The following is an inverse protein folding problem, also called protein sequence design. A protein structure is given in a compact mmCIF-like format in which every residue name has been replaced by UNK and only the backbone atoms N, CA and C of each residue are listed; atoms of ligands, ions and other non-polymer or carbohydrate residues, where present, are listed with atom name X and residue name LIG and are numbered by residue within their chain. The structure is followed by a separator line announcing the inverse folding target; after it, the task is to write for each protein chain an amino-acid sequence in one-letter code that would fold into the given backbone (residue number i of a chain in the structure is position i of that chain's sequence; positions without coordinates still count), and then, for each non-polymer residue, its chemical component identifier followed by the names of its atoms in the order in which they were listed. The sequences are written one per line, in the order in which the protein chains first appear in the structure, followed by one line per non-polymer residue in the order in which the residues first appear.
data_IF_262720359709
#
_entry.id   IF_262720359709
#
_cell.length_a   1.000
_cell.length_b   1.000
_cell.length_c   1.000
_cell.angle_alpha   90.00
_cell.angle_beta   90.00
_cell.angle_gamma   90.00
#
_symmetry.space_group_name_H-M   'P 1'
#
loop_
_entity.id
_entity.type
_entity.pdbx_description
1 polymer ?
#
# COMPACT_ATOMS: atom_id res chain seq x y z
N UNK A 1 -47.74 -22.30 13.86
CA UNK A 1 -46.37 -23.16 13.90
C UNK A 1 -45.87 -23.43 12.18
N UNK A 2 -44.65 -22.61 12.16
CA UNK A 2 -44.18 -23.26 10.62
C UNK A 2 -43.65 -24.74 10.52
N UNK A 3 -43.44 -25.29 10.16
CA UNK A 3 -42.91 -26.38 9.79
C UNK A 3 -41.40 -26.16 10.29
N UNK A 4 -40.74 -26.18 11.03
CA UNK A 4 -39.01 -26.50 10.94
C UNK A 4 -38.69 -27.18 9.73
N UNK A 5 -37.52 -26.65 8.83
CA UNK A 5 -37.15 -27.01 7.65
C UNK A 5 -36.15 -28.35 7.90
N UNK A 6 -35.54 -28.09 9.25
CA UNK A 6 -34.73 -29.10 9.15
C UNK A 6 -35.06 -29.60 11.22
N UNK A 7 -34.78 -31.12 11.34
CA UNK A 7 -35.26 -31.43 12.49
C UNK A 7 -33.19 -31.85 12.96
N UNK A 8 -33.42 -31.90 14.32
CA UNK A 8 -32.21 -31.75 15.10
C UNK A 8 -30.98 -32.77 15.06
N UNK A 9 -31.68 -34.10 14.40
CA UNK A 9 -30.93 -35.00 14.06
C UNK A 9 -29.99 -35.35 12.68
N UNK A 10 -30.60 -34.08 11.93
CA UNK A 10 -29.59 -34.00 10.32
C UNK A 10 -28.22 -32.59 11.13
N UNK A 11 -28.56 -32.78 12.44
CA UNK A 11 -26.86 -31.11 12.41
C UNK A 11 -25.78 -32.45 13.05
N UNK A 12 -24.54 -32.41 12.31
CA UNK A 12 -23.66 -33.02 12.22
C UNK A 12 -22.27 -32.33 12.75
N UNK A 13 -21.92 -32.29 14.18
CA UNK A 13 -21.07 -32.21 14.65
C UNK A 13 -19.46 -31.95 14.36
N UNK A 14 -19.17 -33.25 13.49
CA UNK A 14 -17.55 -32.91 12.63
C UNK A 14 -17.76 -31.90 11.82
N UNK A 15 -18.90 -32.11 11.12
CA UNK A 15 -19.04 -30.74 9.73
C UNK A 15 -19.08 -29.09 10.69
N UNK A 16 -20.11 -29.19 11.25
CA UNK A 16 -20.09 -27.70 12.66
C UNK A 16 -18.31 -27.47 12.99
N UNK A 17 -17.60 -28.33 13.39
CA UNK A 17 -16.33 -28.09 13.37
C UNK A 17 -15.67 -27.80 12.53
N UNK A 18 -15.58 -28.69 11.15
CA UNK A 18 -14.84 -28.05 9.87
C UNK A 18 -15.30 -27.20 9.82
N UNK A 19 -16.81 -26.74 9.67
CA UNK A 19 -16.95 -25.22 9.56
C UNK A 19 -16.02 -24.32 10.06
N UNK A 20 -15.85 -24.30 11.54
CA UNK A 20 -15.32 -23.31 12.78
C UNK A 20 -15.41 -22.08 12.08
N UNK A 21 -17.39 -21.97 12.07
CA UNK A 21 -18.04 -20.85 12.40
C UNK A 21 -18.41 -21.02 14.05
N UNK A 22 -18.40 -20.15 14.68
CA UNK A 22 -18.75 -20.49 16.68
C UNK A 22 -20.42 -20.82 16.72
N UNK A 23 -20.92 -20.03 16.00
CA UNK A 23 -22.76 -19.42 15.81
C UNK A 23 -23.23 -20.52 15.09
N UNK A 24 -22.65 -21.10 14.04
CA UNK A 24 -23.42 -22.26 13.42
C UNK A 24 -23.54 -23.43 13.63
N UNK A 25 -24.28 -24.30 12.82
CA UNK A 25 -24.31 -25.45 13.16
C UNK A 25 -24.67 -25.73 11.77
N UNK A 26 -23.68 -27.11 10.94
CA UNK A 26 -24.30 -27.33 9.65
C UNK A 26 -24.98 -28.81 9.82
N UNK A 27 -26.76 -28.64 9.30
CA UNK A 27 -27.37 -29.24 9.21
C UNK A 27 -27.50 -30.13 7.86
N UNK A 28 -27.52 -29.85 6.75
CA UNK A 28 -26.51 -30.85 5.66
C UNK A 28 -25.24 -30.42 4.66
N UNK A 29 -24.66 -31.39 4.03
CA UNK A 29 -23.67 -30.90 3.13
C UNK A 29 -24.30 -31.82 1.77
N UNK A 30 -24.09 -31.17 0.70
CA UNK A 30 -24.50 -31.57 -0.96
C UNK A 30 -23.17 -30.85 -1.45
N UNK A 31 -22.79 -31.96 -2.57
CA UNK A 31 -21.99 -31.07 -3.55
C UNK A 31 -22.59 -30.60 -5.31
N UNK A 32 -22.47 -29.64 -5.45
CA UNK A 32 -22.55 -28.86 -6.27
C UNK A 32 -22.28 -29.47 -7.85
N UNK A 33 -23.53 -29.99 -8.43
CA UNK A 33 -23.48 -30.73 -9.99
C UNK A 33 -22.60 -30.23 -10.69
N UNK A 34 -22.48 -28.80 -10.74
CA UNK A 34 -21.87 -27.88 -11.65
C UNK A 34 -20.18 -27.94 -11.49
N UNK A 35 -20.09 -27.32 -10.44
CA UNK A 35 -19.09 -26.62 -9.90
C UNK A 35 -17.83 -28.18 -9.47
N UNK A 36 -18.73 -29.08 -8.51
CA UNK A 36 -18.33 -29.82 -7.72
C UNK A 36 -17.10 -29.49 -6.58
N UNK A 37 -18.07 -28.05 -5.96
CA UNK A 37 -18.05 -27.49 -4.80
C UNK A 37 -18.87 -27.53 -3.55
N UNK A 38 -18.47 -27.99 -2.66
CA UNK A 38 -19.60 -28.17 -1.35
C UNK A 38 -20.17 -27.24 -0.48
N UNK A 39 -21.58 -28.01 -1.36
CA UNK A 39 -22.76 -26.65 -0.39
C UNK A 39 -22.80 -26.90 0.86
N UNK A 40 -22.44 -26.24 2.28
CA UNK A 40 -22.98 -26.31 3.67
C UNK A 40 -24.04 -25.20 3.85
N UNK A 41 -25.01 -26.16 3.76
CA UNK A 41 -26.72 -25.60 4.67
C UNK A 41 -26.70 -25.75 6.03
N UNK A 42 -26.62 -24.35 6.74
CA UNK A 42 -26.11 -24.29 7.91
C UNK A 42 -27.88 -23.32 8.45
N UNK A 43 -27.59 -23.35 10.07
CA UNK A 43 -28.06 -23.12 11.00
C UNK A 43 -27.81 -22.42 12.14
N UNK A 44 -28.05 -21.13 12.34
CA UNK A 44 -27.96 -20.51 13.99
C UNK A 44 -28.41 -22.08 15.09
N UNK A 45 -26.91 -21.80 15.75
CA UNK A 45 -26.63 -22.88 17.19
C UNK A 45 -28.29 -23.16 17.87
N UNK A 46 -28.50 -21.84 17.96
CA UNK A 46 -29.92 -21.48 18.57
C UNK A 46 -31.16 -21.68 18.09
N UNK A 47 -30.99 -22.38 16.64
CA UNK A 47 -32.21 -22.79 15.82
C UNK A 47 -32.80 -24.35 16.55
N UNK A 48 -32.26 -24.80 16.83
CA UNK A 48 -33.16 -26.34 18.23
C UNK A 48 -33.28 -25.66 18.99
N UNK A 49 -32.92 -24.60 19.99
CA UNK A 49 -32.73 -23.84 21.21
C UNK A 49 -34.57 -23.68 21.20
N UNK A 50 -35.01 -23.65 22.67
CA UNK A 50 -36.17 -23.36 22.58
C UNK A 50 -36.49 -21.84 23.17
N UNK A 51 -35.24 -21.64 23.57
CA UNK A 51 -34.96 -20.48 23.95
C UNK A 51 -35.74 -19.05 23.33
N UNK A 52 -36.43 -18.32 24.04
CA UNK A 52 -36.71 -17.27 22.85
C UNK A 52 -36.27 -15.97 22.57
N UNK A 53 -36.13 -15.66 21.10
CA UNK A 53 -35.18 -14.19 20.52
C UNK A 53 -35.30 -13.08 21.46
N UNK A 54 -34.31 -12.13 21.74
CA UNK A 54 -35.17 -10.42 22.47
C UNK A 54 -35.26 -9.74 21.54
N UNK A 55 -36.33 -8.94 21.27
CA UNK A 55 -36.30 -7.77 20.08
C UNK A 55 -35.36 -6.97 20.41
N UNK A 56 -34.42 -6.97 19.54
CA UNK A 56 -33.45 -5.48 19.64
C UNK A 56 -34.26 -3.97 19.73
N UNK A 57 -35.15 -3.61 19.16
CA UNK A 57 -35.67 -2.81 19.54
C UNK A 57 -36.39 -2.42 20.48
N UNK A 58 -37.04 -3.32 21.55
CA UNK A 58 -37.46 -2.64 22.26
C UNK A 58 -36.85 -3.66 23.57
N UNK A 59 -36.10 -4.65 23.60
CA UNK A 59 -35.78 -5.68 24.38
C UNK A 59 -36.70 -6.67 25.33
N UNK A 60 -37.93 -6.75 24.37
CA UNK A 60 -39.14 -7.82 24.60
C UNK A 60 -38.51 -9.25 24.47
N UNK A 61 -38.98 -10.08 25.36
CA UNK A 61 -38.77 -11.63 24.79
C UNK A 61 -39.85 -12.48 24.61
N UNK A 62 -41.58 -11.09 24.02
CA UNK A 62 -42.43 -11.58 23.48
C UNK A 62 -42.05 -12.29 22.08
N UNK A 63 -41.49 -12.83 21.62
CA UNK A 63 -41.05 -12.88 20.09
C UNK A 63 -41.97 -14.61 19.43
N UNK A 64 -42.50 -14.05 18.44
CA UNK A 64 -42.92 -15.61 17.35
C UNK A 64 -42.32 -15.70 16.06
N UNK A 65 -41.71 -16.73 15.69
CA UNK A 65 -40.93 -16.88 14.24
C UNK A 65 -41.74 -16.51 13.64
N UNK A 66 -41.61 -16.39 12.30
CA UNK A 66 -42.26 -15.85 11.56
C UNK A 66 -41.97 -16.20 9.74
N UNK A 67 -40.93 -16.43 9.59
CA UNK A 67 -40.66 -17.45 8.53
C UNK A 67 -39.11 -17.32 8.47
N UNK A 68 -38.52 -19.12 6.98
CA UNK A 68 -37.37 -18.49 7.06
C UNK A 68 -36.63 -17.86 6.06
N UNK A 69 -35.63 -17.65 5.80
CA UNK A 69 -35.11 -17.43 4.39
C UNK A 69 -33.57 -18.06 4.40
N UNK A 70 -33.27 -18.71 3.17
CA UNK A 70 -32.25 -18.95 2.73
C UNK A 70 -31.05 -17.69 1.94
N UNK A 71 -29.83 -17.29 2.89
CA UNK A 71 -29.13 -16.76 2.41
C UNK A 71 -27.74 -17.37 1.72
N UNK A 72 -26.84 -17.08 0.49
CA UNK A 72 -26.05 -17.77 0.10
C UNK A 72 -24.88 -17.09 -0.04
N UNK A 73 -23.70 -17.62 0.58
CA UNK A 73 -22.44 -16.73 1.27
C UNK A 73 -21.73 -17.84 0.74
N UNK A 74 -19.68 -16.74 0.35
CA UNK A 74 -19.20 -18.07 -0.07
C UNK A 74 -18.35 -17.77 1.24
N UNK A 75 -17.69 -19.17 1.41
CA UNK A 75 -16.64 -19.16 2.82
C UNK A 75 -15.27 -19.62 2.32
N UNK A 76 -14.59 -19.83 3.41
CA UNK A 76 -13.46 -20.77 3.09
C UNK A 76 -13.16 -21.46 4.06
N UNK A 77 -12.98 -22.65 4.07
CA UNK A 77 -12.78 -23.54 5.32
C UNK A 77 -11.20 -23.84 5.48
N UNK A 78 -10.91 -23.78 7.24
CA UNK A 78 -9.84 -23.52 7.38
C UNK A 78 -9.11 -25.32 7.42
N UNK A 79 -7.88 -25.45 6.74
CA UNK A 79 -7.41 -26.57 6.21
C UNK A 79 -5.91 -26.75 6.97
N UNK A 80 -6.31 -28.02 7.85
CA UNK A 80 -4.90 -28.91 8.16
C UNK A 80 -3.54 -28.78 7.74
N UNK A 81 -3.91 -28.74 6.41
CA UNK A 81 -3.00 -29.11 5.12
C UNK A 81 -2.12 -27.41 4.76
N UNK A 82 -2.74 -26.07 4.73
CA UNK A 82 -2.63 -25.25 4.39
C UNK A 82 -3.21 -25.09 2.94
N UNK A 83 -3.87 -25.91 2.49
CA UNK A 83 -4.65 -26.38 0.67
C UNK A 83 -6.10 -25.26 1.68
N UNK A 84 -6.93 -24.65 1.14
CA UNK A 84 -7.72 -23.54 1.31
C UNK A 84 -8.79 -23.82 0.40
N UNK A 85 -9.80 -24.66 0.66
CA UNK A 85 -11.08 -24.68 0.05
C UNK A 85 -12.13 -23.93 -0.15
N UNK A 86 -12.77 -22.95 -1.11
CA UNK A 86 -13.75 -21.94 -0.60
C UNK A 86 -15.16 -22.79 -1.08
N UNK A 87 -16.28 -22.54 -0.30
CA UNK A 87 -17.27 -23.44 -0.23
C UNK A 87 -18.50 -22.21 -0.36
N UNK A 88 -19.96 -22.93 -0.84
CA UNK A 88 -20.78 -22.42 -0.57
C UNK A 88 -21.60 -22.82 0.45
N UNK A 89 -21.85 -21.61 1.50
CA UNK A 89 -22.71 -21.76 2.94
C UNK A 89 -23.55 -21.24 2.79
N UNK A 90 -24.84 -22.06 2.73
CA UNK A 90 -26.56 -21.96 2.41
C UNK A 90 -26.96 -21.58 4.21
N UNK A 91 -26.95 -20.60 4.51
CA UNK A 91 -27.41 -19.85 5.74
C UNK A 91 -29.45 -19.53 5.61
N UNK A 92 -29.99 -20.86 6.73
CA UNK A 92 -31.19 -20.70 6.89
C UNK A 92 -31.63 -19.70 8.17
N UNK A 93 -31.26 -18.30 7.64
CA UNK A 93 -32.06 -17.26 8.83
C UNK A 93 -33.08 -17.35 9.02
N UNK A 94 -33.78 -17.11 10.53
CA UNK A 94 -34.84 -17.02 10.77
C UNK A 94 -35.39 -15.31 11.14
N UNK A 95 -36.52 -15.27 10.86
CA UNK A 95 -37.10 -14.04 11.09
C UNK A 95 -38.30 -14.23 12.01
N UNK A 96 -38.64 -12.94 13.17
CA UNK A 96 -39.47 -13.12 14.28
C UNK A 96 -39.90 -11.63 14.16
N UNK A 97 -41.31 -11.53 14.72
CA UNK A 97 -41.79 -10.76 15.01
C UNK A 97 -42.00 -10.40 16.77
N UNK A 98 -41.78 -9.85 17.08
CA UNK A 98 -41.86 -8.89 18.62
C UNK A 98 -43.74 -8.56 18.39
N UNK A 99 -44.35 -9.21 19.59
CA UNK A 99 -45.71 -8.72 20.17
C UNK A 99 -45.85 -7.51 21.00
N UNK A 100 -44.50 -7.38 21.47
CA UNK A 100 -44.23 -6.26 22.15
C UNK A 100 -44.45 -4.95 21.37
N UNK A 101 -43.79 -4.84 20.53
CA UNK A 101 -43.72 -3.34 19.91
C UNK A 101 -44.09 -3.61 18.04
N UNK A 102 -44.77 -5.13 17.73
CA UNK A 102 -45.03 -5.73 16.29
C UNK A 102 -43.99 -5.28 15.36
N UNK A 103 -42.71 -5.23 16.13
CA UNK A 103 -41.59 -5.16 14.88
C UNK A 103 -41.21 -6.52 14.37
N UNK A 104 -40.68 -6.28 13.12
CA UNK A 104 -40.00 -7.77 12.13
C UNK A 104 -38.61 -7.40 12.29
N UNK A 105 -37.78 -8.14 12.97
CA UNK A 105 -36.34 -8.60 12.94
C UNK A 105 -35.94 -9.81 12.08
N UNK A 106 -34.70 -10.40 12.33
CA UNK A 106 -33.99 -11.00 11.89
C UNK A 106 -32.72 -11.70 12.87
N UNK A 107 -32.81 -13.27 12.52
CA UNK A 107 -31.28 -13.12 13.62
C UNK A 107 -30.04 -12.38 13.15
N UNK A 108 -29.23 -12.21 14.04
CA UNK A 108 -28.17 -11.51 13.88
C UNK A 108 -27.21 -12.77 13.09
N UNK A 109 -26.37 -12.02 11.64
CA UNK A 109 -25.55 -12.52 11.56
C UNK A 109 -24.08 -12.02 11.35
N UNK A 110 -23.09 -12.64 12.86
CA UNK A 110 -21.95 -11.91 12.91
C UNK A 110 -20.32 -12.33 12.07
N UNK A 111 -21.03 -13.91 11.27
CA UNK A 111 -19.44 -14.19 10.61
C UNK A 111 -19.53 -13.12 8.84
N UNK A 112 -20.63 -12.50 8.76
CA UNK A 112 -20.67 -11.99 7.61
C UNK A 112 -21.23 -10.36 7.91
N UNK A 113 -20.57 -9.40 7.13
CA UNK A 113 -21.41 -7.84 6.97
C UNK A 113 -22.60 -7.95 6.06
N UNK A 114 -23.25 -6.93 6.75
CA UNK A 114 -24.24 -6.41 6.59
C UNK A 114 -24.95 -6.34 4.45
N UNK A 115 -25.09 -7.06 4.09
CA UNK A 115 -25.20 -6.60 2.36
C UNK A 115 -24.03 -7.52 1.61
N UNK A 116 -23.02 -8.13 2.66
CA UNK A 116 -22.31 -9.09 2.04
C UNK A 116 -22.59 -10.34 1.50
N UNK A 117 -22.42 -11.22 1.11
CA UNK A 117 -22.34 -12.30 0.62
C UNK A 117 -20.58 -13.66 0.79
N UNK A 118 -20.06 -12.83 1.49
CA UNK A 118 -18.69 -13.61 1.67
C UNK A 118 -18.47 -13.66 3.32
N UNK A 119 -18.29 -14.55 3.69
CA UNK A 119 -17.76 -14.10 4.90
C UNK A 119 -16.89 -13.58 5.51
N UNK A 120 -16.33 -12.90 7.07
CA UNK A 120 -15.73 -11.91 7.37
C UNK A 120 -14.37 -12.34 7.13
N UNK A 121 -13.80 -13.63 7.48
CA UNK A 121 -12.70 -14.51 6.91
C UNK A 121 -13.03 -14.94 5.93
N UNK A 122 -13.40 -14.95 4.50
CA UNK A 122 -12.50 -14.68 3.32
C UNK A 122 -12.78 -13.07 2.97
N UNK A 123 -13.17 -12.28 2.93
CA UNK A 123 -13.09 -11.26 3.22
C UNK A 123 -11.95 -10.72 3.90
N UNK A 124 -11.80 -10.69 4.16
CA UNK A 124 -9.90 -10.87 5.66
C UNK A 124 -9.36 -11.26 4.55
N UNK A 125 -9.08 -12.71 3.90
CA UNK A 125 -8.67 -13.34 3.46
C UNK A 125 -8.08 -12.52 2.17
N UNK A 126 -8.94 -12.42 1.21
CA UNK A 126 -9.26 -11.90 0.03
C UNK A 126 -8.42 -10.07 0.32
N UNK A 127 -9.05 -9.39 1.24
CA UNK A 127 -7.94 -8.13 1.53
C UNK A 127 -6.33 -8.51 1.60
N UNK A 128 -6.19 -9.35 2.68
CA UNK A 128 -4.97 -9.62 3.01
C UNK A 128 -3.82 -9.55 1.20
N UNK A 129 -4.42 -10.56 0.42
CA UNK A 129 -4.03 -11.07 -0.86
C UNK A 129 -4.18 -9.26 -2.13
N UNK A 130 -4.91 -8.68 -1.66
CA UNK A 130 -4.49 -7.77 -2.32
C UNK A 130 -3.53 -6.72 -1.57
N UNK A 131 -2.70 -6.72 -0.74
CA UNK A 131 -1.56 -6.40 -0.24
C UNK A 131 -0.33 -6.64 -1.37
N UNK A 132 -0.53 -7.24 -2.57
CA UNK A 132 0.89 -7.72 -2.97
C UNK A 132 0.09 -8.44 -4.52
N UNK A 133 -1.41 -8.28 -4.84
CA UNK A 133 -1.83 -8.59 -5.98
C UNK A 133 -3.08 -7.66 -6.05
N UNK A 134 -3.19 -7.86 -7.75
CA UNK A 134 -4.56 -7.14 -8.45
C UNK A 134 -5.73 -7.68 -7.72
N UNK A 135 -7.41 -7.65 -7.12
CA UNK A 135 -8.51 -7.81 -7.06
C UNK A 135 -8.93 -9.01 -8.10
N UNK A 136 -8.52 -9.34 -9.17
CA UNK A 136 -8.36 -10.06 -10.24
C UNK A 136 -7.82 -11.38 -9.78
N UNK A 137 -6.65 -11.13 -10.14
CA UNK A 137 -5.68 -12.11 -9.05
C UNK A 137 -6.26 -13.37 -7.94
N UNK A 138 -6.25 -12.47 -7.32
CA UNK A 138 -6.77 -12.62 -5.62
C UNK A 138 -7.78 -13.54 -5.56
N UNK A 139 -8.99 -12.85 -6.55
CA UNK A 139 -10.11 -13.80 -6.84
C UNK A 139 -10.06 -15.03 -7.30
N UNK A 140 -9.37 -15.26 -8.65
CA UNK A 140 -8.93 -16.18 -9.69
C UNK A 140 -8.39 -17.62 -8.47
N UNK A 141 -7.29 -17.06 -7.87
CA UNK A 141 -6.54 -17.47 -6.77
C UNK A 141 -7.72 -18.73 -5.90
N UNK A 142 -8.45 -17.95 -5.51
CA UNK A 142 -9.71 -18.28 -4.56
C UNK A 142 -11.12 -18.82 -5.34
N UNK A 143 -10.79 -19.28 -6.41
CA UNK A 143 -11.91 -19.24 -7.36
C UNK A 143 -13.58 -18.48 -7.06
N UNK A 144 -13.28 -17.46 -6.43
CA UNK A 144 -14.37 -16.49 -6.06
C UNK A 144 -14.96 -15.18 -7.83
N UNK A 145 -15.74 -15.79 -7.43
CA UNK A 145 -16.15 -14.91 -9.10
C UNK A 145 -16.25 -13.67 -8.47
N UNK A 146 -15.81 -12.86 -9.65
CA UNK A 146 -15.16 -11.48 -9.22
C UNK A 146 -16.45 -10.77 -10.18
N UNK A 147 -17.23 -10.15 -10.05
CA UNK A 147 -18.07 -8.94 -9.84
C UNK A 147 -17.09 -7.73 -9.35
N UNK A 148 -16.10 -6.96 -10.13
CA UNK A 148 -15.18 -6.28 -10.15
C UNK A 148 -15.49 -5.16 -9.06
N UNK A 149 -16.90 -4.88 -9.57
CA UNK A 149 -17.72 -3.53 -8.30
C UNK A 149 -17.69 -4.05 -6.72
N UNK A 150 -17.94 -5.08 -7.18
CA UNK A 150 -18.70 -5.82 -4.94
C UNK A 150 -17.58 -6.07 -4.34
N UNK A 151 -16.46 -7.04 -4.93
CA UNK A 151 -15.23 -7.61 -4.30
C UNK A 151 -14.46 -6.39 -3.84
N UNK A 152 -14.08 -5.89 -4.99
CA UNK A 152 -13.25 -4.39 -4.49
C UNK A 152 -13.92 -3.56 -4.03
N UNK A 153 -15.57 -3.39 -3.87
CA UNK A 153 -15.54 -2.59 -2.37
C UNK A 153 -15.25 -3.18 -0.78
N UNK A 154 -15.97 -4.69 -0.84
CA UNK A 154 -15.61 -5.07 0.10
C UNK A 154 -14.15 -5.15 0.41
N UNK A 155 -13.73 -5.55 -0.45
CA UNK A 155 -12.02 -5.07 0.30
C UNK A 155 -11.24 -3.92 0.69
N UNK A 156 -11.55 -3.05 -0.13
CA UNK A 156 -11.57 -1.77 0.39
C UNK A 156 -12.06 -0.97 1.88
N UNK A 157 -13.07 -1.75 1.79
CA UNK A 157 -13.55 -1.45 3.40
C UNK A 157 -13.00 -2.56 4.23
N UNK A 158 -12.56 -3.45 4.13
CA UNK A 158 -11.40 -4.31 4.98
C UNK A 158 -10.63 -4.09 5.29
N UNK A 159 -9.97 -3.42 4.17
CA UNK A 159 -8.58 -3.02 4.17
C UNK A 159 -8.45 -1.31 5.05
N UNK A 160 -8.99 -0.58 4.62
CA UNK A 160 -9.35 0.21 5.99
C UNK A 160 -9.94 0.32 7.23
N UNK A 161 -10.51 -0.95 7.46
CA UNK A 161 -11.21 -1.48 9.10
C UNK A 161 -9.49 -1.94 9.71
N UNK A 162 -8.77 -2.71 8.98
CA UNK A 162 -7.23 -2.72 9.55
C UNK A 162 -6.46 -1.82 9.39
N UNK A 163 -6.39 -0.84 9.00
CA UNK A 163 -5.74 0.31 8.31
C UNK A 163 -6.03 1.51 10.25
N UNK A 164 -7.21 1.33 10.57
CA UNK A 164 -7.77 1.59 11.58
C UNK A 164 -7.38 1.21 12.62
N UNK A 165 -7.16 0.03 12.57
CA UNK A 165 -6.94 -1.03 13.87
C UNK A 165 -5.51 -0.42 14.40
N UNK A 166 -4.41 0.08 13.37
CA UNK A 166 -3.25 0.16 13.49
C UNK A 166 -3.21 0.87 15.17
N UNK A 167 -2.57 0.93 16.08
CA UNK A 167 -1.90 1.35 17.15
C UNK A 167 -1.95 3.09 16.83
N UNK A 168 -2.02 4.01 17.83
CA UNK A 168 -1.75 5.57 18.14
C UNK A 168 -0.40 5.80 17.48
N UNK A 169 0.37 6.53 16.69
CA UNK A 169 1.75 7.04 16.91
C UNK A 169 2.17 7.35 18.07
N UNK A 170 3.66 6.78 18.01
CA UNK A 170 4.62 7.92 18.85
C UNK A 170 5.04 9.35 18.28
N UNK A 171 5.20 9.97 18.57
CA UNK A 171 5.71 11.01 17.45
C UNK A 171 7.06 11.10 18.02
N UNK A 172 7.64 10.91 16.80
CA UNK A 172 9.21 10.91 16.55
C UNK A 172 9.85 11.92 17.15
N UNK A 173 11.40 11.91 17.35
CA UNK A 173 12.02 13.05 17.49
C UNK A 173 12.82 13.71 15.56
N UNK A 174 12.79 12.78 14.99
CA UNK A 174 13.05 13.43 13.59
C UNK A 174 12.13 12.97 12.54
N UNK A 175 11.44 13.37 11.75
CA UNK A 175 10.86 13.09 10.89
C UNK A 175 11.77 13.90 9.22
N UNK A 176 10.75 12.51 8.70
CA UNK A 176 11.38 12.54 6.92
C UNK A 176 9.70 12.77 6.14
N UNK A 177 9.68 14.14 5.22
CA UNK A 177 8.67 14.21 4.34
C UNK A 177 9.14 14.42 3.08
N UNK A 178 8.54 13.46 2.17
CA UNK A 178 8.71 13.59 0.77
C UNK A 178 7.49 13.47 0.10
N UNK A 179 7.45 13.92 -1.44
CA UNK A 179 5.90 14.14 -1.42
C UNK A 179 5.74 13.34 -2.93
N UNK A 180 5.88 12.13 -3.54
CA UNK A 180 6.22 11.43 -4.70
C UNK A 180 4.64 11.42 -5.62
N UNK A 181 5.06 11.69 -6.35
CA UNK A 181 3.86 11.30 -7.63
C UNK A 181 3.34 10.04 -8.01
N UNK A 182 2.16 9.76 -7.54
CA UNK A 182 1.44 8.46 -7.83
C UNK A 182 0.03 8.57 -8.26
N UNK A 183 0.19 8.06 -9.48
CA UNK A 183 -1.29 7.88 -10.68
C UNK A 183 -1.18 10.04 -10.72
N UNK A 184 -0.38 10.33 -11.05
CA UNK A 184 -0.43 11.86 -11.19
C UNK A 184 -0.96 12.93 -10.06
N UNK A 185 -1.03 12.21 -8.81
CA UNK A 185 -1.61 12.87 -7.53
C UNK A 185 -0.01 12.92 -6.76
N UNK A 186 -0.09 13.84 -6.17
CA UNK A 186 1.06 14.11 -5.09
C UNK A 186 0.45 13.53 -3.54
N UNK A 187 0.90 12.31 -3.03
CA UNK A 187 0.61 11.96 -1.88
C UNK A 187 2.05 12.26 -1.02
N UNK A 188 2.09 12.96 -0.24
CA UNK A 188 2.88 13.01 0.91
C UNK A 188 3.24 11.75 1.94
N UNK A 189 4.30 11.22 1.77
CA UNK A 189 4.94 10.33 2.56
C UNK A 189 5.80 10.94 4.25
N UNK A 190 5.01 10.34 5.20
CA UNK A 190 5.42 10.80 6.74
C UNK A 190 6.54 9.65 7.33
N UNK A 191 7.50 9.73 7.17
CA UNK A 191 8.31 8.89 8.02
C UNK A 191 9.10 9.53 9.71
N UNK A 192 8.81 8.44 10.34
CA UNK A 192 9.73 8.66 11.79
C UNK A 192 10.64 7.77 11.72
N UNK A 193 11.82 8.50 12.58
CA UNK A 193 13.01 8.02 13.20
C UNK A 193 13.13 8.13 14.64
N UNK A 194 13.16 6.62 14.90
CA UNK A 194 13.82 6.48 16.45
C UNK A 194 14.82 6.02 16.43
N UNK A 195 16.15 6.44 16.79
CA UNK A 195 17.96 5.86 16.53
C UNK A 195 17.92 4.78 15.41
N UNK A 196 17.71 3.88 15.39
CA UNK A 196 18.19 2.93 13.92
C UNK A 196 17.02 2.55 13.49
N UNK A 197 15.76 2.72 13.94
CA UNK A 197 14.10 2.24 13.68
C UNK A 197 13.81 3.53 12.70
N UNK A 198 13.11 3.18 11.81
CA UNK A 198 12.14 3.64 10.98
C UNK A 198 11.06 3.54 11.18
N UNK A 199 9.76 3.84 11.01
CA UNK A 199 8.17 3.70 10.96
C UNK A 199 7.69 4.76 9.71
N UNK A 200 6.75 3.78 9.39
CA UNK A 200 5.59 5.00 8.50
C UNK A 200 4.76 5.55 9.49
N UNK A 201 4.90 6.83 9.39
CA UNK A 201 3.73 7.38 10.32
C UNK A 201 2.61 7.63 9.31
N UNK A 202 2.50 8.33 8.27
CA UNK A 202 1.14 7.90 7.48
C UNK A 202 1.89 8.63 5.95
N UNK A 203 1.11 8.23 5.32
CA UNK A 203 0.99 8.77 3.77
C UNK A 203 -0.51 10.04 3.53
N UNK A 204 -0.35 11.42 3.35
CA UNK A 204 -1.52 12.08 3.09
C UNK A 204 -2.29 12.03 2.03
N UNK A 205 -3.21 12.94 2.06
CA UNK A 205 -4.55 12.12 1.00
C UNK A 205 -3.93 13.43 -0.53
N UNK A 206 -3.13 14.54 0.12
CA UNK A 206 -3.31 15.20 -0.55
C UNK A 206 -1.71 16.26 -0.03
N UNK A 207 -1.21 16.81 -1.05
CA UNK A 207 -0.15 18.11 -0.57
C UNK A 207 -0.75 19.38 -0.84
N UNK A 208 -1.24 19.99 0.27
CA UNK A 208 -1.60 21.37 0.59
C UNK A 208 -1.38 21.27 2.12
N UNK A 209 -0.76 23.61 2.37
CA UNK A 209 -0.39 23.47 3.59
C UNK A 209 -2.20 23.34 4.51
N UNK A 210 -3.44 22.79 4.30
CA UNK A 210 -3.86 22.95 5.27
C UNK A 210 -3.91 21.18 5.74
N UNK A 211 -3.76 20.29 4.70
CA UNK A 211 -3.52 18.91 5.06
C UNK A 211 -2.39 18.62 6.06
N UNK A 212 -1.13 19.38 5.80
CA UNK A 212 0.00 19.52 6.58
C UNK A 212 -0.18 19.55 8.29
N UNK A 213 -1.09 21.11 8.28
CA UNK A 213 -1.35 21.82 9.02
C UNK A 213 -2.36 20.48 10.24
N UNK A 214 -3.69 20.04 9.54
CA UNK A 214 -4.09 18.95 10.31
C UNK A 214 -3.34 17.51 10.88
N UNK A 215 -2.75 17.53 10.10
CA UNK A 215 -1.02 15.99 10.20
C UNK A 215 -0.82 16.52 11.38
N UNK A 216 -0.24 17.52 11.45
CA UNK A 216 1.21 18.33 12.09
C UNK A 216 0.13 18.18 13.79
N UNK A 217 -1.02 19.11 13.74
CA UNK A 217 -1.94 19.12 14.75
C UNK A 217 -1.93 17.72 15.89
N UNK A 218 -1.92 16.25 15.19
CA UNK A 218 -1.83 15.33 16.24
C UNK A 218 -0.75 14.98 16.32
N UNK A 219 0.42 15.64 16.04
CA UNK A 219 1.64 15.33 16.81
C UNK A 219 2.32 16.05 18.05
N UNK A 220 2.94 15.27 19.08
CA UNK A 220 3.67 16.01 19.88
C UNK A 220 4.61 17.30 19.48
N UNK A 221 4.33 18.19 19.57
CA UNK A 221 5.10 19.18 18.75
C UNK A 221 6.85 19.71 19.69
N UNK A 222 6.58 18.73 20.85
CA UNK A 222 7.95 19.37 21.54
C UNK A 222 8.38 18.22 21.52
N UNK A 223 8.28 16.90 21.11
CA UNK A 223 9.01 15.84 20.75
C UNK A 223 9.70 16.04 19.74
N UNK A 224 9.52 16.46 18.61
CA UNK A 224 10.09 17.05 16.97
C UNK A 224 11.25 18.24 17.23
N UNK A 225 12.24 17.40 17.16
CA UNK A 225 13.60 18.11 16.90
C UNK A 225 14.00 18.36 15.17
N UNK A 226 14.06 17.11 14.78
CA UNK A 226 14.35 17.68 13.25
C UNK A 226 13.30 17.21 11.96
N UNK A 227 12.93 17.93 10.82
CA UNK A 227 12.45 17.69 9.75
C UNK A 227 12.67 17.65 8.68
N UNK A 228 13.20 16.91 7.44
CA UNK A 228 14.00 16.79 6.41
C UNK A 228 12.43 16.48 5.84
N UNK A 229 12.70 17.97 4.70
CA UNK A 229 11.37 17.90 3.73
C UNK A 229 12.07 18.13 2.48
N UNK A 230 10.86 17.43 1.60
CA UNK A 230 11.27 18.07 -0.15
C UNK A 230 11.10 19.47 0.19
N UNK A 231 11.50 19.87 -0.98
CA UNK A 231 11.31 21.55 -1.78
C UNK A 231 10.31 22.08 -2.11
N UNK A 232 9.05 22.09 -1.12
CA UNK A 232 7.81 22.25 -1.47
C UNK A 232 7.21 23.36 -0.48
N UNK A 233 6.79 25.10 -0.86
CA UNK A 233 6.70 26.01 -0.03
C UNK A 233 5.89 25.43 1.01
N UNK A 234 4.87 24.86 0.44
CA UNK A 234 3.37 24.67 1.82
C UNK A 234 3.86 23.98 2.68
N UNK A 235 4.90 22.65 2.51
CA UNK A 235 5.43 21.98 3.66
C UNK A 235 6.02 22.97 4.46
N UNK A 236 6.75 23.74 3.86
CA UNK A 236 7.91 24.12 4.27
C UNK A 236 7.21 25.40 5.17
N UNK A 237 6.36 26.09 5.03
CA UNK A 237 5.46 26.95 5.82
C UNK A 237 5.09 26.28 6.57
N UNK A 238 4.10 25.04 6.71
CA UNK A 238 2.97 24.09 7.01
C UNK A 238 4.22 23.27 8.65
N UNK A 239 5.48 22.88 7.91
CA UNK A 239 6.49 22.34 8.97
C UNK A 239 7.20 23.41 9.96
N UNK A 240 7.24 25.04 9.58
CA UNK A 240 8.08 26.11 9.87
C UNK A 240 6.94 26.39 11.20
N UNK A 241 5.68 26.38 11.07
CA UNK A 241 4.99 27.15 11.63
C UNK A 241 4.16 26.01 12.97
N UNK A 242 3.80 24.58 12.62
CA UNK A 242 3.95 23.95 13.71
C UNK A 242 5.43 23.11 14.43
N UNK A 243 6.34 23.41 14.52
CA UNK A 243 7.67 22.96 14.67
C UNK A 243 8.75 24.47 15.02
N UNK A 244 7.85 25.31 15.89
CA UNK A 244 9.31 26.89 15.62
C UNK A 244 10.51 26.42 16.29
N UNK A 245 10.84 24.82 17.01
CA UNK A 245 12.20 25.27 17.57
C UNK A 245 12.51 24.00 17.14
N UNK A 246 11.99 23.05 16.14
CA UNK A 246 12.96 22.40 14.82
C UNK A 246 14.17 22.76 14.27
N UNK A 247 14.83 21.96 13.88
CA UNK A 247 15.68 22.42 12.64
C UNK A 247 14.90 21.59 11.10
N UNK A 248 14.67 22.78 10.17
CA UNK A 248 13.99 22.34 8.80
C UNK A 248 14.71 21.83 7.93
N UNK A 249 15.21 20.74 7.43
CA UNK A 249 16.04 20.63 6.15
C UNK A 249 15.79 20.13 4.97
N UNK A 250 16.70 20.24 3.86
CA UNK A 250 16.73 19.57 2.64
C UNK A 250 17.62 18.75 2.92
N UNK A 251 17.24 17.29 2.49
CA UNK A 251 18.24 16.29 2.64
C UNK A 251 19.10 15.89 1.25
N UNK A 252 19.92 15.34 1.01
CA UNK A 252 20.78 15.36 -0.20
C UNK A 252 19.92 14.15 -0.96
N UNK A 253 19.18 13.17 -0.72
CA UNK A 253 18.34 12.24 -1.25
C UNK A 253 17.03 12.82 -1.73
N UNK A 254 16.38 14.19 -1.20
CA UNK A 254 15.95 14.60 -1.95
C UNK A 254 15.67 15.43 -3.04
N UNK A 255 17.08 16.21 -2.64
CA UNK A 255 17.76 16.68 -4.40
C UNK A 255 18.15 15.24 -4.68
N UNK A 256 19.02 14.55 -5.23
CA UNK A 256 18.92 13.18 -6.02
C UNK A 256 17.56 12.52 -6.32
N UNK A 257 16.62 12.78 -5.72
CA UNK A 257 15.44 12.19 -5.82
C UNK A 257 14.47 13.10 -7.51
N UNK A 258 14.59 14.99 -7.20
CA UNK A 258 14.01 15.60 -8.11
C UNK A 258 15.52 15.21 -9.73
N UNK A 259 16.52 14.74 -9.14
CA UNK A 259 17.46 14.62 -10.40
C UNK A 259 17.22 13.14 -11.16
N UNK A 260 16.53 12.37 -10.58
CA UNK A 260 16.06 10.56 -11.04
C UNK A 260 14.83 11.54 -11.57
N UNK A 261 14.28 12.09 -11.37
CA UNK A 261 13.07 12.36 -11.72
C UNK A 261 12.77 13.39 -13.08
N UNK A 262 13.89 14.39 -13.05
CA UNK A 262 13.94 14.87 -14.24
C UNK A 262 14.50 14.00 -15.47
N UNK A 263 15.46 13.02 -15.13
CA UNK A 263 16.23 12.12 -16.11
C UNK A 263 15.07 11.01 -16.41
N UNK A 264 13.84 10.58 -15.26
CA UNK A 264 13.05 10.02 -15.84
C UNK A 264 12.20 10.32 -16.98
N UNK A 265 11.72 12.18 -16.96
CA UNK A 265 10.81 13.08 -17.34
C UNK A 265 11.83 12.71 -19.28
N UNK A 266 13.34 12.92 -19.30
CA UNK A 266 13.53 13.01 -20.29
C UNK A 266 13.36 11.70 -20.48
N UNK A 267 13.68 10.34 -20.16
CA UNK A 267 13.46 8.93 -20.66
C UNK A 267 11.87 9.14 -21.20
N UNK A 268 10.83 9.35 -20.55
CA UNK A 268 9.71 9.32 -21.32
C UNK A 268 9.30 9.78 -22.86
N UNK A 269 10.45 10.97 -22.97
CA UNK A 269 10.45 11.74 -24.19
C UNK A 269 10.69 11.02 -24.91
N UNK A 270 12.06 10.93 -24.47
CA UNK A 270 13.06 9.93 -26.09
C UNK A 270 12.45 8.86 -26.00
N UNK A 271 11.68 8.28 -25.07
CA UNK A 271 11.47 6.36 -25.10
C UNK A 271 9.95 6.03 -25.87
N UNK A 272 10.41 4.91 -26.89
CA UNK A 272 8.78 4.72 -27.15
C UNK A 272 8.17 3.66 -25.81
N UNK A 273 7.18 4.08 -25.97
CA UNK A 273 5.77 3.51 -24.89
C UNK A 273 5.81 2.30 -24.21
N UNK A 274 6.90 1.18 -24.81
CA UNK A 274 7.00 -0.12 -23.64
C UNK A 274 7.83 -0.56 -23.33
N UNK A 275 8.86 0.48 -23.57
CA UNK A 275 10.06 -0.28 -22.77
C UNK A 275 10.36 0.89 -21.42
N UNK A 276 9.73 1.76 -21.20
CA UNK A 276 10.34 2.69 -20.27
C UNK A 276 11.10 2.40 -18.79
N UNK A 277 10.13 1.80 -18.81
CA UNK A 277 9.64 1.41 -17.09
C UNK A 277 10.94 0.27 -16.77
N UNK A 278 11.33 -0.54 -17.52
CA UNK A 278 12.34 -1.61 -17.07
C UNK A 278 13.73 -1.03 -17.19
N UNK A 279 13.98 -0.12 -18.16
CA UNK A 279 15.13 0.23 -18.52
C UNK A 279 15.27 1.81 -17.69
N UNK A 280 14.22 2.22 -16.85
CA UNK A 280 14.66 3.53 -15.71
C UNK A 280 15.33 3.12 -14.54
N UNK A 281 15.59 1.76 -13.96
CA UNK A 281 16.00 1.09 -12.69
C UNK A 281 17.25 1.51 -13.81
N UNK A 282 17.85 0.91 -14.35
CA UNK A 282 18.81 0.37 -15.01
C UNK A 282 19.84 1.75 -15.52
N UNK A 283 19.42 2.85 -15.74
CA UNK A 283 19.87 4.14 -16.44
C UNK A 283 19.96 5.31 -15.25
N UNK A 284 19.18 5.08 -14.11
CA UNK A 284 19.56 5.56 -12.54
C UNK A 284 20.38 4.87 -11.73
N UNK A 285 21.15 3.82 -12.29
CA UNK A 285 22.55 2.74 -11.36
C UNK A 285 23.56 3.97 -11.78
N UNK A 286 24.23 3.85 -11.08
CA UNK A 286 25.63 4.56 -11.17
C UNK A 286 26.30 2.94 -11.88
N UNK A 287 26.95 3.41 -12.81
CA UNK A 287 27.39 2.80 -13.96
C UNK A 287 28.67 1.57 -13.53
N UNK A 288 29.40 1.85 -12.46
CA UNK A 288 30.45 1.00 -11.55
C UNK A 288 29.69 -0.55 -11.44
N UNK A 289 28.42 -0.12 -11.01
CA UNK A 289 27.43 -1.18 -10.25
C UNK A 289 26.63 -2.14 -11.22
N UNK A 290 26.52 -1.79 -12.79
CA UNK A 290 26.25 -2.44 -13.87
C UNK A 290 26.99 -3.54 -14.17
N UNK A 291 26.02 -4.75 -14.36
CA UNK A 291 26.72 -6.13 -14.60
C UNK A 291 26.79 -5.97 -16.32
N UNK A 292 27.81 -6.89 -17.09
CA UNK A 292 27.48 -6.56 -18.29
C UNK A 292 26.43 -7.00 -19.36
N UNK A 293 25.12 -7.58 -18.81
CA UNK A 293 23.75 -7.50 -19.71
C UNK A 293 23.35 -6.08 -19.82
N UNK A 294 23.48 -5.56 -18.30
CA UNK A 294 22.54 -3.92 -17.62
C UNK A 294 23.78 -3.12 -19.32
N UNK A 295 24.71 -3.16 -18.41
CA UNK A 295 25.76 -2.13 -19.40
C UNK A 295 25.67 -2.20 -21.08
N UNK A 296 25.46 -3.15 -21.69
CA UNK A 296 24.84 -4.06 -23.38
C UNK A 296 23.49 -3.13 -23.08
N UNK A 297 22.67 -3.22 -22.32
CA UNK A 297 21.22 -2.72 -22.37
C UNK A 297 21.42 -1.26 -22.69
N UNK A 298 21.73 -0.34 -21.55
CA UNK A 298 22.87 1.40 -21.54
C UNK A 298 22.37 1.80 -22.86
N UNK A 299 24.23 0.45 -22.95
CA UNK A 299 24.94 1.45 -24.51
C UNK A 299 23.50 1.57 -25.71
N UNK A 300 23.09 0.25 -25.73
CA UNK A 300 21.59 0.09 -26.91
C UNK A 300 20.77 0.75 -26.37
N UNK A 301 20.43 1.41 -25.59
CA UNK A 301 19.12 2.53 -25.16
C UNK A 301 19.98 3.93 -25.76
N UNK A 302 21.22 3.91 -25.41
CA UNK A 302 21.57 5.18 -25.79
C UNK A 302 22.12 5.79 -27.22
N UNK A 303 22.18 4.80 -27.82
CA UNK A 303 23.25 4.96 -29.38
C UNK A 303 22.12 5.56 -30.06
N UNK A 304 21.04 5.52 -29.68
CA UNK A 304 20.13 6.20 -31.28
C UNK A 304 19.31 7.56 -30.37
N UNK A 305 19.78 7.99 -28.85
CA UNK A 305 19.23 8.59 -28.37
C UNK A 305 20.43 10.09 -27.82
N UNK A 306 20.67 10.83 -28.36
CA UNK A 306 21.81 11.97 -28.25
C UNK A 306 21.41 13.07 -26.98
N UNK A 307 19.84 13.13 -27.08
CA UNK A 307 19.91 13.79 -26.13
C UNK A 307 19.83 12.89 -24.53
N UNK A 308 19.48 12.00 -24.60
CA UNK A 308 19.23 10.94 -23.60
C UNK A 308 20.71 10.69 -22.99
N UNK A 309 21.50 10.63 -24.27
CA UNK A 309 23.03 9.78 -24.23
C UNK A 309 23.62 10.80 -23.42
N UNK A 310 23.29 12.38 -23.64
CA UNK A 310 23.87 13.60 -22.41
C UNK A 310 23.41 13.44 -21.17
N UNK A 311 21.68 13.56 -21.19
CA UNK A 311 21.88 13.69 -19.71
C UNK A 311 22.00 12.32 -18.83
N UNK A 312 22.44 10.82 -19.48
CA UNK A 312 22.68 9.94 -18.61
C UNK A 312 24.27 10.60 -18.44
N UNK A 313 25.29 10.57 -19.38
CA UNK A 313 26.04 11.07 -18.77
C UNK A 313 26.27 12.08 -17.46
N UNK A 314 25.84 13.51 -18.02
CA UNK A 314 25.70 14.20 -17.01
C UNK A 314 25.33 14.02 -16.04
N UNK A 315 24.36 12.68 -15.64
CA UNK A 315 23.61 12.00 -14.36
C UNK A 315 24.89 11.06 -13.71
N UNK A 316 25.72 10.25 -14.63
CA UNK A 316 26.99 9.65 -14.04
C UNK A 316 27.80 10.31 -13.36
N UNK A 317 28.12 11.61 -14.25
CA UNK A 317 29.31 12.22 -13.65
C UNK A 317 28.87 13.27 -12.38
N UNK A 318 27.44 13.29 -12.15
CA UNK A 318 26.75 14.18 -11.06
C UNK A 318 27.14 13.06 -9.70
N UNK A 319 27.47 11.71 -10.15
CA UNK A 319 27.02 10.81 -9.04
C UNK A 319 28.56 10.29 -8.62
N UNK A 320 29.97 10.49 -9.82
CA UNK A 320 31.07 10.41 -9.80
C UNK A 320 31.40 11.64 -8.30
N UNK A 321 31.00 12.99 -9.20
CA UNK A 321 31.01 14.03 -8.36
C UNK A 321 30.69 14.40 -6.49
N UNK A 322 29.78 13.97 -6.80
CA UNK A 322 29.02 13.06 -5.32
C UNK A 322 29.23 12.69 -4.44
N UNK A 323 29.86 11.33 -4.98
CA UNK A 323 30.78 10.35 -4.26
C UNK A 323 32.00 10.61 -3.25
N UNK A 324 32.41 11.94 -3.31
CA UNK A 324 33.82 12.79 -2.69
C UNK A 324 33.39 13.55 -1.84
N UNK A 325 32.50 14.41 -1.94
CA UNK A 325 31.71 14.71 -1.24
C UNK A 325 30.27 16.30 -1.78
N UNK A 326 29.13 16.08 -1.14
CA UNK A 326 27.95 16.83 -1.39
C UNK A 326 27.79 17.79 -0.86
N UNK A 327 27.81 19.39 -2.02
CA UNK A 327 28.04 20.51 -2.01
C UNK A 327 27.52 20.89 -2.73
N UNK A 328 26.49 22.17 -2.53
CA UNK A 328 25.88 22.80 -3.48
C UNK A 328 26.64 23.54 -4.69
N UNK A 329 27.73 24.18 -4.63
CA UNK A 329 29.07 24.33 -5.48
C UNK A 329 29.42 23.34 -6.62
N UNK A 330 29.29 22.21 -6.00
CA UNK A 330 29.17 20.65 -6.83
C UNK A 330 28.01 20.65 -7.86
N UNK A 331 26.89 21.00 -6.93
CA UNK A 331 25.72 21.18 -7.95
C UNK A 331 25.57 22.20 -8.86
N UNK A 332 25.84 23.20 -8.44
CA UNK A 332 25.36 24.22 -9.50
C UNK A 332 26.76 24.08 -10.36
N UNK A 333 27.88 23.95 -10.00
CA UNK A 333 28.87 23.66 -11.41
C UNK A 333 28.33 22.20 -12.42
N UNK A 334 27.69 21.51 -11.54
CA UNK A 334 27.05 20.32 -12.73
C UNK A 334 26.00 21.20 -13.69
N UNK A 335 25.33 21.94 -12.89
CA UNK A 335 24.21 22.54 -13.92
C UNK A 335 24.76 23.32 -15.19
N UNK A 336 25.90 24.10 -14.38
CA UNK A 336 26.23 25.05 -16.13
C UNK A 336 27.31 24.11 -17.17
N UNK A 337 27.81 22.86 -16.32
CA UNK A 337 28.38 21.66 -17.44
C UNK A 337 27.61 21.18 -18.31
N UNK A 338 25.44 21.40 -17.84
CA UNK A 338 24.98 20.49 -18.74
C UNK A 338 24.92 20.60 -19.81
N UNK A 339 24.96 21.76 -20.49
CA UNK A 339 25.44 21.94 -22.28
C UNK A 339 26.50 21.43 -22.85
N UNK A 340 27.72 21.17 -22.44
CA UNK A 340 28.84 20.39 -22.51
C UNK A 340 28.32 19.33 -23.20
N UNK A 341 27.62 18.18 -21.79
CA UNK A 341 26.93 16.81 -21.91
C UNK A 341 26.34 16.74 -23.24
N UNK A 342 25.91 17.89 -23.63
CA UNK A 342 24.52 17.62 -24.99
C UNK A 342 25.34 17.82 -26.07
N UNK A 343 26.46 18.69 -26.71
CA UNK A 343 27.59 18.87 -27.49
C UNK A 343 28.28 18.13 -27.19
N UNK A 344 28.95 17.17 -26.22
CA UNK A 344 30.01 15.53 -26.49
C UNK A 344 29.19 14.68 -26.93
N UNK A 345 27.24 15.01 -26.61
CA UNK A 345 26.59 13.52 -27.42
C UNK A 345 26.15 13.55 -28.79
N UNK A 346 26.12 14.89 -28.99
CA UNK A 346 25.51 15.07 -30.92
C UNK A 346 26.14 14.58 -31.31
N UNK A 347 25.41 14.27 -32.92
CA UNK A 347 26.50 14.22 -34.21
C UNK A 347 26.64 15.73 -35.09
N UNK A 348 27.72 15.50 -35.54
CA UNK A 348 28.26 16.18 -36.03
C UNK A 348 27.44 17.47 -36.72
N UNK A 349 26.60 18.72 -36.51
CA UNK A 349 26.23 20.12 -37.11
C UNK A 349 24.50 19.31 -36.45
N UNK A 350 24.53 18.77 -35.73
CA UNK A 350 23.27 18.36 -34.55
C UNK A 350 22.60 19.09 -33.57
N UNK A 351 21.97 19.72 -33.44
CA UNK A 351 21.53 20.47 -32.41
C UNK A 351 20.58 20.13 -31.52
N UNK A 352 20.81 19.80 -30.25
CA UNK A 352 20.23 19.18 -28.80
C UNK A 352 18.78 20.01 -28.59
N UNK A 353 17.96 19.65 -28.06
CA UNK A 353 16.85 20.47 -26.99
C UNK A 353 17.71 20.28 -25.59
N UNK A 354 17.64 21.55 -25.06
CA UNK A 354 18.31 21.43 -23.53
C UNK A 354 17.89 21.06 -22.47
N UNK A 355 18.21 20.28 -21.65
CA UNK A 355 17.79 19.62 -20.60
C UNK A 355 17.38 20.24 -19.15
N UNK A 356 16.21 21.09 -19.77
CA UNK A 356 15.53 21.96 -19.00
C UNK A 356 14.51 20.90 -17.78
N UNK A 357 14.40 19.72 -18.07
CA UNK A 357 14.02 19.40 -16.99
C UNK A 357 15.12 19.16 -15.72
N UNK A 358 16.07 19.37 -15.64
CA UNK A 358 16.66 19.64 -14.73
C UNK A 358 16.84 21.02 -14.64
N UNK A 359 16.33 21.88 -14.42
CA UNK A 359 16.34 23.37 -14.33
C UNK A 359 15.40 23.54 -12.52
N UNK A 360 14.45 22.87 -12.48
CA UNK A 360 14.13 22.46 -11.13
C UNK A 360 14.97 22.33 -10.11
N UNK A 361 16.31 22.23 -10.25
CA UNK A 361 17.42 22.17 -9.62
C UNK A 361 18.05 23.29 -9.05
N UNK A 362 18.20 24.15 -10.29
CA UNK A 362 18.84 24.99 -9.93
C UNK A 362 17.76 26.13 -8.87
N UNK A 363 16.25 26.21 -8.69
CA UNK A 363 15.79 26.93 -8.20
C UNK A 363 15.47 26.36 -6.84
N UNK A 364 15.86 24.65 -6.73
CA UNK A 364 15.56 24.00 -5.46
C UNK A 364 17.11 24.51 -4.66
N UNK A 365 18.57 24.33 -5.14
CA UNK A 365 19.19 25.10 -4.72
C UNK A 365 19.51 26.30 -4.21
N UNK A 366 18.96 27.16 -4.85
CA UNK A 366 18.60 28.77 -4.91
C UNK A 366 17.83 29.06 -3.46
N UNK A 367 16.49 28.83 -3.67
CA UNK A 367 15.51 28.95 -2.71
C UNK A 367 15.62 28.23 -1.23
N UNK A 368 16.39 26.92 -1.49
CA UNK A 368 16.78 26.02 -0.03
C UNK A 368 17.86 26.00 0.15
N UNK A 369 18.96 26.88 -0.26
CA UNK A 369 19.86 26.78 0.30
C UNK A 369 20.65 26.96 1.50
N UNK A 370 19.84 27.57 2.07
CA UNK A 370 20.06 27.32 3.91
C UNK A 370 19.75 26.24 4.70
N UNK A 371 18.53 25.72 3.94
CA UNK A 371 18.13 24.13 4.52
C UNK A 371 19.07 22.90 4.18
N UNK A 372 19.57 23.44 3.35
CA UNK A 372 20.55 22.37 2.64
C UNK A 372 21.89 22.66 3.49
N UNK A 373 22.70 23.19 3.47
CA UNK A 373 23.52 23.61 4.21
C UNK A 373 23.38 23.62 5.63
N UNK A 374 22.37 23.14 6.24
CA UNK A 374 22.06 23.25 7.60
C UNK A 374 21.86 21.84 7.76
N UNK A 375 21.39 20.67 6.67
CA UNK A 375 21.87 19.32 6.32
C UNK A 375 23.25 19.45 6.43
N UNK A 376 24.21 19.55 5.24
CA UNK A 376 25.26 19.41 5.35
C UNK A 376 25.97 19.46 6.70
N UNK A 377 25.54 20.13 6.84
CA UNK A 377 26.08 20.24 8.44
C UNK A 377 26.19 19.32 9.79
N UNK A 378 25.25 18.53 9.57
CA UNK A 378 25.06 17.60 10.28
C UNK A 378 25.95 16.69 10.36
N UNK A 379 26.72 15.85 11.82
CA UNK A 379 27.51 15.63 12.07
C UNK A 379 27.26 13.78 11.38
N UNK A 380 25.60 13.61 11.60
CA UNK A 380 25.06 12.23 12.20
C UNK A 380 24.16 12.65 10.89
N UNK A 381 24.02 12.28 9.23
CA UNK A 381 22.91 11.98 8.73
C UNK A 381 22.13 10.85 8.86
N UNK A 382 20.78 11.08 8.33
CA UNK A 382 20.09 10.16 8.87
C UNK A 382 20.43 9.35 7.81
N UNK A 383 19.87 7.59 7.93
CA UNK A 383 20.54 6.56 6.78
C UNK A 383 19.06 7.55 5.56
N UNK A 384 19.60 7.35 4.28
CA UNK A 384 18.98 7.28 2.99
C UNK A 384 17.96 6.00 2.04
N UNK A 385 19.02 4.83 3.07
CA UNK A 385 17.94 3.37 2.45
C UNK A 385 16.47 3.39 3.24
N UNK A 386 16.14 4.54 3.78
CA UNK A 386 14.71 4.55 4.49
C UNK A 386 13.65 5.03 3.62
N UNK A 387 13.70 6.35 2.76
CA UNK A 387 13.22 6.91 1.59
C UNK A 387 13.38 5.96 0.67
N UNK A 388 14.46 5.56 -0.03
CA UNK A 388 14.85 4.08 -0.74
C UNK A 388 13.49 3.39 -0.88
N UNK A 389 13.69 2.46 0.35
CA UNK A 389 12.77 1.34 0.55
C UNK A 389 11.39 1.50 0.59
N UNK A 390 10.84 2.57 1.08
CA UNK A 390 9.59 3.06 1.27
C UNK A 390 9.39 3.52 -0.16
N UNK A 391 9.90 4.67 -0.90
CA UNK A 391 9.93 4.37 -2.85
C UNK A 391 9.96 3.25 -3.45
N UNK A 392 10.33 2.05 -3.34
CA UNK A 392 10.62 0.55 -3.94
C UNK A 392 9.07 0.17 -3.19
N UNK A 393 8.69 0.15 -2.25
CA UNK A 393 7.08 0.23 -1.94
C UNK A 393 6.05 1.05 -2.95
N UNK A 394 6.21 1.89 -2.90
CA UNK A 394 5.54 2.77 -3.85
C UNK A 394 4.89 1.80 -5.00
N UNK A 395 6.49 2.37 -5.57
CA UNK A 395 6.60 1.27 -6.88
C UNK A 395 6.23 0.70 -7.39
N UNK A 396 6.13 -0.92 -6.62
CA UNK A 396 5.65 -1.71 -6.76
C UNK A 396 4.56 -1.84 -6.67
N UNK A 397 3.86 -0.51 -6.15
CA UNK A 397 2.17 -0.80 -5.98
C UNK A 397 1.60 -0.03 -6.89
N UNK A 398 2.45 1.06 -7.47
CA UNK A 398 2.22 1.62 -9.03
C UNK A 398 1.84 0.79 -10.45
N UNK A 399 2.55 -0.21 -10.31
CA UNK A 399 1.98 -1.35 -11.00
C UNK A 399 0.77 -1.85 -10.94
N UNK A 400 -0.19 -1.63 -9.44
CA UNK A 400 -1.24 -2.74 -9.36
C UNK A 400 -2.51 -1.64 -10.00
N UNK A 401 -3.14 -1.52 -10.51
CA UNK A 401 -4.19 -1.62 -11.40
C UNK A 401 -5.81 -1.28 -10.45
N UNK A 402 -6.18 0.49 -10.61
CA UNK A 402 -6.99 0.98 -9.58
C UNK A 402 -6.60 1.46 -8.12
N UNK A 403 -5.54 1.80 -7.40
CA UNK A 403 -4.95 2.44 -6.45
C UNK A 403 -5.89 3.79 -6.68
N UNK A 404 -6.92 3.72 -5.45
CA UNK A 404 -7.32 5.02 -5.12
C UNK A 404 -6.41 5.67 -3.89
N UNK A 405 -6.62 6.59 -3.09
CA UNK A 405 -6.09 6.86 -1.84
C UNK A 405 -6.04 6.02 -0.91
N UNK A 406 -7.54 5.86 -0.45
CA UNK A 406 -7.56 4.68 0.52
C UNK A 406 -7.20 3.33 0.70
N UNK A 407 -7.08 3.09 -0.76
CA UNK A 407 -6.54 1.32 -1.19
C UNK A 407 -4.79 1.61 -0.81
N UNK A 408 -4.01 2.96 -1.45
CA UNK A 408 -2.77 2.87 -1.20
C UNK A 408 -2.16 3.66 -0.09
N UNK A 409 -3.36 4.16 1.18
CA UNK A 409 -2.82 4.52 2.48
C UNK A 409 -2.94 3.10 3.13
N UNK A 410 -3.88 2.08 3.14
CA UNK A 410 -3.80 0.98 3.75
C UNK A 410 -2.75 0.29 2.90
N UNK A 411 -2.92 0.26 1.78
CA UNK A 411 -1.51 -0.57 1.58
C UNK A 411 -0.38 -0.42 2.07
N UNK A 412 -0.20 0.41 1.92
CA UNK A 412 1.53 1.62 2.31
C UNK A 412 1.43 0.64 3.93
N UNK A 413 0.49 1.57 4.74
CA UNK A 413 0.46 1.41 6.36
C UNK A 413 0.24 -0.23 6.46
N UNK A 414 -0.07 -1.32 5.87
CA UNK A 414 -0.11 -2.68 6.41
C UNK A 414 0.82 -3.56 5.94
N UNK A 415 1.32 -2.87 4.66
CA UNK A 415 2.76 -3.38 3.72
C UNK A 415 3.94 -3.04 4.59
N UNK A 416 4.09 -2.28 5.37
CA UNK A 416 5.48 -1.49 6.12
C UNK A 416 5.45 -1.78 7.47
N UNK A 417 3.77 -1.23 7.97
CA UNK A 417 4.02 -2.02 9.23
C UNK A 417 3.10 -3.43 10.05
N UNK A 418 2.81 -4.15 8.81
CA UNK A 418 2.08 -5.74 8.98
C UNK A 418 2.73 -6.39 10.36
N UNK A 419 3.86 -6.30 9.83
CA UNK A 419 4.78 -7.58 11.13
C UNK A 419 4.80 -7.15 12.60
N UNK A 420 4.82 -5.36 12.41
CA UNK A 420 5.31 -5.14 13.96
C UNK A 420 3.61 -4.73 14.45
N UNK A 421 2.53 -4.86 13.84
CA UNK A 421 1.16 -4.15 14.58
C UNK A 421 0.50 -5.44 15.45
N UNK A 422 1.31 -6.38 15.73
CA UNK A 422 0.53 -7.73 16.43
C UNK A 422 1.45 -8.31 17.16
N UNK A 423 2.69 -8.00 17.96
CA UNK A 423 2.94 -8.12 19.57
C UNK A 423 1.98 -7.50 20.35
N UNK A 424 1.75 -8.78 21.02
CA UNK A 424 0.18 -8.49 22.01
C UNK A 424 1.03 -7.17 23.03
N UNK A 425 0.27 -6.42 23.65
CA UNK A 425 0.65 -5.32 24.80
C UNK A 425 1.51 -4.22 24.49
N UNK A 426 1.75 -3.71 23.23
CA UNK A 426 2.58 -2.25 22.85
C UNK A 426 1.66 -1.37 22.87
N UNK A 427 1.55 -0.66 23.37
CA UNK A 427 0.82 0.99 23.49
C UNK A 427 1.26 1.69 22.07
N UNK A 428 1.88 1.39 21.60
CA UNK A 428 2.48 2.29 20.05
C UNK A 428 2.90 1.44 19.33
N UNK A 429 2.97 1.84 17.96
CA UNK A 429 4.02 0.98 17.05
C UNK A 429 4.93 1.72 17.47
N UNK A 430 6.60 0.30 17.44
CA UNK A 430 7.47 0.74 17.19
C UNK A 430 8.43 0.89 16.50
N UNK A 431 9.41 1.74 15.53
CA UNK A 431 9.11 1.48 14.19
C UNK A 431 10.06 0.28 13.83
N UNK A 432 10.67 -0.15 12.47
CA UNK A 432 11.11 -0.75 11.47
C UNK A 432 12.17 -0.70 11.14
N UNK A 433 13.36 -1.75 11.57
CA UNK A 433 14.77 -1.59 11.33
C UNK A 433 14.95 -1.43 9.91
N UNK A 434 15.64 -0.08 9.39
CA UNK A 434 16.40 -0.08 8.44
C UNK A 434 16.44 -1.51 7.28
N UNK A 435 17.08 -2.45 7.65
CA UNK A 435 17.54 -3.62 6.91
C UNK A 435 16.22 -4.18 6.94
N UNK A 436 15.22 -4.65 7.74
CA UNK A 436 13.69 -5.28 7.33
C UNK A 436 13.42 -4.71 6.63
N UNK A 437 13.17 -3.22 6.62
CA UNK A 437 12.28 -2.77 5.50
C UNK A 437 12.47 -3.09 4.24
N UNK A 438 14.01 -3.12 3.80
CA UNK A 438 15.07 -3.59 2.78
C UNK A 438 14.30 -5.28 2.26
N UNK A 439 14.69 -5.85 3.15
CA UNK A 439 14.47 -6.87 3.05
C UNK A 439 12.84 -7.71 2.41
N UNK A 440 11.90 -6.24 3.48
CA UNK A 440 10.65 -6.75 2.73
C UNK A 440 9.81 -5.70 1.04
N UNK A 441 10.45 -4.96 1.29
CA UNK A 441 10.75 -4.14 -0.57
C UNK A 441 11.13 -5.48 -1.25
N UNK A 442 12.19 -5.77 -1.05
CA UNK A 442 13.24 -7.26 -1.78
C UNK A 442 11.92 -7.87 -1.99
N UNK A 443 11.17 -8.60 -0.85
CA UNK A 443 10.44 -9.49 -1.17
C UNK A 443 9.06 -9.29 -2.01
N UNK A 444 8.59 -7.83 -1.90
CA UNK A 444 7.32 -7.62 -2.56
C UNK A 444 7.62 -7.22 -4.20
N UNK A 445 8.99 -6.92 -4.31
CA UNK A 445 9.64 -7.02 -5.94
C UNK A 445 9.34 -8.14 -6.54
N UNK A 446 10.03 -9.24 -5.74
CA UNK A 446 10.70 -10.54 -6.21
C UNK A 446 8.97 -11.10 -6.53
N UNK A 447 8.19 -10.79 -5.62
CA UNK A 447 6.81 -11.41 -5.68
C UNK A 447 5.95 -10.76 -7.20
N UNK A 448 6.63 -9.54 -7.16
CA UNK A 448 5.67 -9.05 -8.63
C UNK A 448 6.43 -9.46 -9.58
N UNK A 449 7.64 -9.59 -9.88
CA UNK A 449 8.84 -9.99 -10.92
C UNK A 449 8.52 -11.46 -11.09
N UNK A 450 8.30 -11.99 -10.23
CA UNK A 450 8.21 -13.98 -10.33
C UNK A 450 6.74 -13.87 -10.94
N UNK A 451 5.55 -13.00 -10.72
CA UNK A 451 4.44 -13.35 -11.46
C UNK A 451 4.55 -12.98 -12.72
N UNK A 452 5.15 -12.17 -13.17
CA UNK A 452 5.55 -11.71 -14.67
C UNK A 452 5.85 -12.73 -15.57
N UNK A 453 6.82 -13.41 -15.12
CA UNK A 453 7.60 -13.95 -15.63
C UNK A 453 6.70 -15.87 -15.80
N UNK A 454 6.10 -15.64 -14.99
CA UNK A 454 4.77 -16.57 -14.98
C UNK A 454 3.87 -16.34 -15.95
N UNK A 455 3.82 -15.51 -16.16
CA UNK A 455 2.75 -15.07 -17.44
C UNK A 455 3.34 -14.85 -18.82
N UNK A 456 4.36 -14.57 -19.26
CA UNK A 456 5.48 -14.45 -20.36
C UNK A 456 5.30 -15.65 -20.73
N UNK A 457 5.52 -17.00 -19.98
CA UNK A 457 5.85 -18.36 -20.14
C UNK A 457 4.79 -19.22 -20.00
N UNK A 458 3.20 -18.69 -20.11
CA UNK A 458 2.23 -18.90 -20.19
C UNK A 458 1.34 -18.93 -21.03
N UNK A 459 2.11 -18.49 -22.85
CA UNK A 459 1.20 -18.26 -23.97
C UNK A 459 1.88 -19.24 -24.94
#
# INVERSE_FOLDING_TARGET
MGRRLFQEVYASQDRTDALGLPDLMVVSEADDPETADSIYHAVHKTYFSKEKQICPYCQGANTAETKIRSRKFKDILPSANGNRKVIDLVFHQRYFRCDDCNRIFSENIDFAEDGCRYTNRLSDLLAEGTLTETYERVCKRYGVPASKTSVGVIMRRRLRLKAKQLPPLETPEIMTIFVPYFYNNAYPVVLGINGNSVRLIDVLSESSQSAYAVFFSTLDRTKVKQVFIDPDEQLHAAAATAFPDASIMVSEECVMRYIREGLADIIKKEGTRCFVYQRYHTLCKDEKYLNAPERRQVNRTLSRRHRLAGAYRAYQDLLVRMGSRWTIPIITGWIDDLPQYLDDAADEGEQLEELWEFDVINDITQLYERQINDYLALEKKPSSAMASAVMGILDSLEEMPYCIYDVLHARMMLNVEHDWMLRDGQKYRTGVPVERLTEKMNEITDKIKSKKENEDNGY
#
